data_IF_833905519114
#
_entry.id   IF_833905519114
#
_cell.length_a   1.000
_cell.length_b   1.000
_cell.length_c   1.000
_cell.angle_alpha   90.00
_cell.angle_beta   90.00
_cell.angle_gamma   90.00
#
_symmetry.space_group_name_H-M   'P 1'
#
loop_
_entity.id
_entity.type
_entity.pdbx_description
1 polymer ?
#
# COMPACT_ATOMS: atom_id res chain seq x y z
N UNK A 1 24.38 17.68 31.89
CA UNK A 1 24.01 17.25 30.90
C UNK A 1 23.14 16.00 31.20
N UNK A 2 21.77 16.75 32.19
CA UNK A 2 21.43 15.98 32.95
C UNK A 2 19.50 16.75 32.88
N UNK A 3 19.82 17.60 32.38
CA UNK A 3 18.21 18.81 32.82
C UNK A 3 17.29 18.60 31.46
N UNK A 4 17.60 18.05 30.05
CA UNK A 4 17.03 17.16 28.68
C UNK A 4 15.93 16.71 29.24
N UNK A 5 16.30 15.50 29.61
CA UNK A 5 15.62 14.11 29.80
C UNK A 5 14.14 14.62 30.61
N UNK A 6 14.28 15.46 31.43
CA UNK A 6 13.11 15.49 32.45
C UNK A 6 11.91 16.48 31.69
N UNK A 7 12.54 17.17 30.78
CA UNK A 7 10.69 18.12 30.03
C UNK A 7 10.09 17.11 29.27
N UNK A 8 10.49 15.97 28.16
CA UNK A 8 10.03 15.22 27.32
C UNK A 8 9.45 14.49 28.34
N UNK A 9 9.54 13.88 29.23
CA UNK A 9 8.93 12.78 30.31
C UNK A 9 7.83 13.33 31.20
N UNK A 10 7.93 14.85 31.68
CA UNK A 10 7.23 15.51 32.01
C UNK A 10 6.16 15.76 30.87
N UNK A 11 5.99 16.28 29.67
CA UNK A 11 5.00 16.39 29.07
C UNK A 11 4.13 15.22 28.40
N UNK A 12 4.38 13.98 29.10
CA UNK A 12 4.14 12.56 28.18
C UNK A 12 2.53 12.53 29.72
N UNK A 13 3.60 12.81 31.18
CA UNK A 13 2.64 12.80 32.27
C UNK A 13 1.54 13.86 32.43
N UNK A 14 1.69 14.81 31.85
CA UNK A 14 0.33 16.20 32.09
C UNK A 14 -0.20 15.93 31.04
N UNK A 15 -0.59 14.64 30.34
CA UNK A 15 -1.65 14.32 29.26
C UNK A 15 -3.07 13.63 29.95
N UNK A 16 -2.41 12.84 31.11
CA UNK A 16 -3.15 11.73 31.60
C UNK A 16 -3.09 11.41 32.81
N UNK A 17 -3.72 12.68 33.65
CA UNK A 17 -3.98 12.43 35.18
C UNK A 17 -5.04 12.04 35.47
N UNK A 18 -6.32 11.65 34.57
CA UNK A 18 -7.86 11.22 35.17
C UNK A 18 -8.33 9.78 34.90
N UNK A 19 -6.87 8.76 34.81
CA UNK A 19 -7.07 7.30 34.65
C UNK A 19 -6.35 6.23 35.28
N UNK A 20 -6.60 6.11 36.10
CA UNK A 20 -6.21 4.82 37.30
C UNK A 20 -5.69 3.25 36.07
N UNK A 21 -7.18 3.09 35.44
CA UNK A 21 -7.13 1.98 34.35
C UNK A 21 -6.13 2.12 32.92
N UNK A 22 -5.74 3.44 32.65
CA UNK A 22 -4.80 3.88 31.54
C UNK A 22 -3.66 3.34 31.81
N UNK A 23 -3.48 3.35 33.18
CA UNK A 23 -1.69 3.03 33.83
C UNK A 23 -0.86 2.04 33.19
N UNK A 24 -2.46 0.87 33.30
CA UNK A 24 -2.28 -0.91 33.57
C UNK A 24 -1.99 -0.82 31.73
N UNK A 25 -3.07 -0.70 31.23
CA UNK A 25 -2.53 -0.28 29.21
C UNK A 25 -1.27 0.07 28.64
N UNK A 26 -0.99 1.03 29.32
CA UNK A 26 0.40 1.98 29.19
C UNK A 26 1.72 0.98 29.42
N UNK A 27 1.65 0.48 30.76
CA UNK A 27 2.60 -0.52 31.50
C UNK A 27 2.74 -1.76 30.46
N UNK A 28 1.39 -2.72 29.77
CA UNK A 28 1.35 -3.40 29.05
C UNK A 28 1.92 -2.88 27.58
N UNK A 29 1.58 -1.83 27.51
CA UNK A 29 1.80 -1.21 25.69
C UNK A 29 3.66 -1.08 25.86
N UNK A 30 4.16 -0.57 26.69
CA UNK A 30 5.41 -0.42 27.62
C UNK A 30 6.21 -1.99 27.36
N UNK A 31 5.99 -3.45 28.32
CA UNK A 31 6.47 -4.35 28.01
C UNK A 31 6.64 -4.55 26.38
N UNK A 32 5.07 -4.64 25.86
CA UNK A 32 4.99 -5.51 24.56
C UNK A 32 6.04 -4.18 24.00
N UNK A 33 6.45 -2.99 23.97
CA UNK A 33 7.26 -2.17 23.23
C UNK A 33 8.82 -2.87 23.85
N UNK A 34 9.03 -3.11 24.97
CA UNK A 34 10.43 -3.35 25.02
C UNK A 34 10.90 -5.34 24.65
N UNK A 35 9.46 -5.62 24.27
CA UNK A 35 9.84 -7.02 24.18
C UNK A 35 10.19 -7.02 22.37
N UNK A 36 9.47 -6.07 21.65
CA UNK A 36 9.90 -6.10 20.53
C UNK A 36 10.65 -5.47 19.75
N UNK A 37 11.34 -4.52 20.89
CA UNK A 37 13.07 -4.08 20.18
C UNK A 37 14.03 -5.13 21.04
N UNK A 38 13.74 -6.20 21.57
CA UNK A 38 14.50 -7.42 21.92
C UNK A 38 14.69 -8.03 20.71
N UNK A 39 13.68 -8.72 19.71
CA UNK A 39 13.63 -9.23 18.98
C UNK A 39 14.21 -8.25 17.67
N UNK A 40 14.18 -7.39 17.62
CA UNK A 40 15.00 -6.00 16.17
C UNK A 40 16.65 -6.46 16.84
N UNK A 41 16.66 -5.97 18.39
CA UNK A 41 18.37 -6.56 18.49
C UNK A 41 19.08 -7.46 18.21
N UNK A 42 18.24 -8.70 18.54
CA UNK A 42 18.58 -10.12 17.92
C UNK A 42 19.05 -10.12 16.84
N UNK A 43 17.81 -9.67 15.50
CA UNK A 43 17.95 -9.67 14.39
C UNK A 43 19.52 -8.46 13.62
N UNK A 44 19.78 -7.38 14.73
CA UNK A 44 20.49 -6.76 14.27
C UNK A 44 21.94 -7.36 14.47
N UNK A 45 21.95 -8.18 15.86
CA UNK A 45 23.61 -8.57 16.09
C UNK A 45 23.52 -10.10 15.13
N UNK A 46 22.91 -10.28 14.19
CA UNK A 46 23.21 -11.62 13.28
C UNK A 46 23.34 -10.99 11.44
N UNK A 47 23.42 -9.37 11.28
CA UNK A 47 23.35 -8.76 10.37
C UNK A 47 24.75 -9.20 9.71
N UNK A 48 24.57 -9.45 8.55
CA UNK A 48 25.55 -9.20 7.51
C UNK A 48 26.07 -8.38 6.27
N UNK A 49 26.68 -7.78 5.58
CA UNK A 49 26.59 -7.33 4.40
C UNK A 49 26.04 -8.46 3.35
N UNK A 50 26.20 -9.71 3.29
CA UNK A 50 25.24 -10.24 2.38
C UNK A 50 23.89 -10.51 2.53
N UNK A 51 23.56 -10.40 3.64
CA UNK A 51 22.46 -11.00 4.65
C UNK A 51 21.01 -8.91 4.18
N UNK A 52 21.99 -8.41 4.31
CA UNK A 52 21.13 -6.83 4.20
C UNK A 52 21.12 -6.68 2.48
N UNK A 53 22.04 -7.09 1.35
CA UNK A 53 21.64 -6.59 0.15
C UNK A 53 20.70 -8.07 0.02
N UNK A 54 21.11 -9.30 0.11
CA UNK A 54 19.16 -10.18 -0.02
C UNK A 54 18.31 -9.81 0.42
N UNK A 55 18.16 -9.50 1.35
CA UNK A 55 17.09 -9.20 2.42
C UNK A 55 16.60 -7.48 1.73
N UNK A 56 17.50 -6.11 1.54
CA UNK A 56 17.35 -5.44 0.99
C UNK A 56 16.61 -5.50 -0.71
N UNK A 57 17.56 -6.52 -0.99
CA UNK A 57 16.91 -6.58 -2.81
C UNK A 57 15.44 -7.49 -2.39
N UNK A 58 15.15 -8.44 -1.53
CA UNK A 58 13.78 -9.37 -1.17
C UNK A 58 12.38 -8.00 -0.95
N UNK A 59 13.11 -7.47 -0.09
CA UNK A 59 11.82 -6.20 0.49
C UNK A 59 11.12 -5.18 -0.74
N UNK A 60 11.89 -5.18 -2.01
CA UNK A 60 11.69 -4.64 -3.12
C UNK A 60 10.00 -5.40 -3.78
N UNK A 61 10.07 -6.60 -3.53
CA UNK A 61 8.80 -7.16 -4.19
C UNK A 61 7.58 -7.01 -3.45
N UNK A 62 7.88 -6.57 -1.74
CA UNK A 62 6.82 -5.84 -1.41
C UNK A 62 6.35 -4.30 -1.51
N UNK A 63 7.14 -3.70 -2.55
CA UNK A 63 6.63 -2.47 -2.46
C UNK A 63 5.74 -1.89 -3.86
N UNK A 64 5.03 -0.75 -3.32
CA UNK A 64 4.04 -0.34 -3.99
C UNK A 64 4.39 -0.18 -5.93
N UNK A 65 4.87 -0.12 -6.23
CA UNK A 65 5.08 -0.25 -7.59
C UNK A 65 5.38 -1.70 -7.77
N UNK A 66 6.35 -2.64 -7.64
CA UNK A 66 5.70 -3.99 -7.73
C UNK A 66 4.71 -4.16 -7.47
N UNK A 67 3.96 -4.05 -6.57
CA UNK A 67 2.10 -4.51 -5.94
C UNK A 67 1.48 -3.81 -8.33
N UNK A 68 1.57 -2.76 -8.14
CA UNK A 68 1.57 -2.46 -9.05
C UNK A 68 1.13 -2.52 -10.42
N UNK A 69 2.12 -3.02 -10.85
CA UNK A 69 3.01 -3.52 -11.72
C UNK A 69 2.69 -4.86 -12.19
N UNK A 70 2.43 -5.65 -11.33
CA UNK A 70 1.91 -7.36 -11.06
C UNK A 70 0.08 -7.00 -11.52
N UNK A 71 -0.12 -5.99 -10.40
CA UNK A 71 -1.76 -6.15 -10.46
C UNK A 71 -2.47 -5.62 -11.72
N UNK A 72 -2.18 -4.32 -12.50
CA UNK A 72 -2.30 -4.10 -13.75
C UNK A 72 -1.84 -5.11 -14.51
N UNK A 73 -0.72 -5.59 -14.70
CA UNK A 73 -0.13 -6.99 -15.69
C UNK A 73 -0.83 -8.19 -15.31
N UNK A 74 -1.39 -8.25 -14.00
CA UNK A 74 -2.54 -9.52 -14.08
C UNK A 74 -4.06 -9.13 -14.98
N UNK A 75 -4.31 -7.97 -15.09
CA UNK A 75 -5.51 -7.15 -14.94
C UNK A 75 -5.85 -6.96 -16.78
N UNK A 76 -4.39 -6.97 -17.23
CA UNK A 76 -4.42 -6.74 -19.01
C UNK A 76 -4.15 -7.94 -19.62
N UNK A 77 -3.65 -9.26 -18.67
CA UNK A 77 -3.06 -10.11 -19.65
C UNK A 77 -2.64 -11.77 -19.04
N UNK A 78 -3.88 -11.59 -18.10
CA UNK A 78 -3.76 -13.27 -17.36
C UNK A 78 -5.54 -12.41 -16.89
N UNK A 79 -6.22 -11.94 -16.20
CA UNK A 79 -7.89 -12.31 -15.71
C UNK A 79 -8.20 -11.15 -15.38
N UNK A 80 -9.21 -10.93 -15.73
CA UNK A 80 -9.86 -8.71 -15.17
C UNK A 80 -10.15 -9.47 -14.05
N UNK A 81 -10.95 -10.27 -13.27
CA UNK A 81 -10.97 -10.68 -11.99
C UNK A 81 -10.39 -10.43 -10.78
N UNK A 82 -9.11 -11.67 -11.38
CA UNK A 82 -8.27 -11.73 -10.67
C UNK A 82 -7.28 -10.01 -10.46
N UNK A 83 -7.50 -9.10 -11.47
CA UNK A 83 -7.10 -7.95 -11.53
C UNK A 83 -7.46 -6.89 -10.90
N UNK A 84 -9.06 -7.28 -10.65
CA UNK A 84 -10.17 -6.37 -9.76
C UNK A 84 -9.52 -7.09 -8.60
N UNK A 85 -9.42 -7.87 -8.10
CA UNK A 85 -9.19 -8.79 -7.28
C UNK A 85 -8.54 -8.62 -6.23
N UNK A 86 -7.15 -8.19 -6.63
CA UNK A 86 -5.90 -7.81 -6.37
C UNK A 86 -5.94 -6.19 -5.70
N UNK A 87 -6.70 -5.66 -6.89
CA UNK A 87 -7.04 -3.87 -6.52
C UNK A 87 -7.70 -3.66 -5.84
N UNK A 88 -8.59 -4.51 -5.76
CA UNK A 88 -9.78 -4.16 -4.80
C UNK A 88 -8.91 -4.57 -3.24
N UNK A 89 -8.47 -5.57 -2.80
CA UNK A 89 -7.91 -5.64 -1.90
C UNK A 89 -6.18 -4.52 -1.25
N UNK A 90 -6.01 -4.88 -2.34
CA UNK A 90 -4.65 -3.32 -2.11
C UNK A 90 -4.86 -2.43 -1.78
N UNK A 91 -6.21 -1.35 -2.74
CA UNK A 91 -6.63 -0.50 -2.17
C UNK A 91 -7.25 -0.19 -0.95
N UNK A 92 -8.22 -0.71 -0.47
CA UNK A 92 -8.98 -0.85 0.76
C UNK A 92 -7.58 -1.71 1.86
N UNK A 93 -6.66 -2.06 1.82
CA UNK A 93 -5.52 -2.04 2.73
C UNK A 93 -4.72 -1.19 2.78
N UNK A 94 -4.43 -0.12 1.51
CA UNK A 94 -3.23 1.08 1.41
C UNK A 94 -4.26 1.79 2.51
N UNK A 95 -5.86 2.38 1.91
CA UNK A 95 -6.25 3.40 2.65
C UNK A 95 -6.46 3.27 4.17
N UNK A 96 -7.21 1.98 4.48
CA UNK A 96 -6.83 1.30 5.65
C UNK A 96 -5.36 1.71 6.39
N UNK A 97 -4.38 1.03 5.98
CA UNK A 97 -3.01 1.35 6.61
C UNK A 97 -2.58 3.13 6.75
N UNK A 98 -2.65 3.62 5.88
CA UNK A 98 -2.75 4.93 5.60
C UNK A 98 -3.42 5.60 6.97
N UNK A 99 -4.69 5.54 7.00
CA UNK A 99 -5.38 5.66 7.94
C UNK A 99 -4.83 5.50 9.38
N UNK A 100 -4.74 4.39 9.84
CA UNK A 100 -3.79 3.74 10.72
C UNK A 100 -2.52 4.73 11.23
N UNK A 101 -1.94 4.90 10.26
CA UNK A 101 -0.92 5.19 10.59
C UNK A 101 -0.65 6.73 10.95
N UNK A 102 -1.54 7.49 10.28
CA UNK A 102 -2.05 8.85 11.08
C UNK A 102 -2.84 8.63 12.28
N UNK A 103 -3.59 8.08 12.47
CA UNK A 103 -4.26 7.51 13.63
C UNK A 103 -3.31 7.27 14.62
N UNK A 104 -2.64 6.40 14.37
CA UNK A 104 -1.37 5.43 15.91
C UNK A 104 -0.47 6.76 16.09
N UNK A 105 0.13 7.15 14.58
CA UNK A 105 1.15 8.22 14.47
C UNK A 105 2.41 7.35 15.12
N UNK A 106 2.74 6.21 15.58
CA UNK A 106 3.51 5.08 16.21
C UNK A 106 5.07 5.75 15.27
N UNK A 107 6.14 6.03 15.60
CA UNK A 107 7.25 6.20 15.77
C UNK A 107 8.03 5.46 14.98
N UNK A 108 9.31 5.49 13.90
CA UNK A 108 10.29 4.48 13.94
C UNK A 108 11.04 3.73 14.79
N UNK A 109 11.05 2.37 14.87
CA UNK A 109 12.34 1.82 15.52
C UNK A 109 13.76 2.24 16.14
N UNK A 110 14.19 3.04 15.10
CA UNK A 110 15.40 4.35 15.13
C UNK A 110 15.26 5.39 15.53
N UNK A 111 14.04 6.14 15.66
CA UNK A 111 13.38 6.95 16.20
C UNK A 111 13.40 6.98 17.71
N UNK A 112 12.74 6.15 18.08
CA UNK A 112 11.93 5.38 19.65
C UNK A 112 13.46 5.05 20.40
N UNK A 113 14.53 4.58 19.54
CA UNK A 113 15.46 4.41 20.17
C UNK A 113 16.62 4.72 19.14
N UNK A 114 17.43 5.52 19.42
CA UNK A 114 18.57 6.42 19.02
C UNK A 114 20.15 5.05 19.44
N UNK A 115 19.77 4.41 20.05
CA UNK A 115 20.74 3.28 19.96
C UNK A 115 21.00 2.37 19.15
N UNK A 116 19.69 1.79 18.83
CA UNK A 116 18.98 0.60 17.34
C UNK A 116 19.59 1.28 16.12
N UNK A 117 20.26 0.71 15.18
CA UNK A 117 20.90 0.80 14.44
C UNK A 117 19.93 0.30 12.95
N UNK A 118 20.12 0.40 11.82
CA UNK A 118 19.48 0.30 10.39
C UNK A 118 20.12 -0.21 9.63
N UNK A 119 19.56 -1.27 8.72
CA UNK A 119 20.15 -1.27 7.30
C UNK A 119 20.05 0.11 6.65
N UNK A 120 20.54 1.08 6.47
CA UNK A 120 20.09 2.41 6.01
C UNK A 120 19.87 2.12 4.50
N UNK A 121 20.18 1.15 3.23
CA UNK A 121 19.54 0.81 2.11
C UNK A 121 17.89 0.86 2.31
N UNK A 122 17.61 0.64 3.57
CA UNK A 122 16.02 0.33 3.51
C UNK A 122 15.11 1.86 3.70
N UNK A 123 16.08 3.07 4.37
CA UNK A 123 15.81 4.15 4.98
C UNK A 123 14.95 4.84 4.07
N UNK A 124 15.51 4.65 2.59
CA UNK A 124 14.53 5.54 1.59
C UNK A 124 12.80 4.98 1.86
N UNK A 125 12.50 3.49 1.57
CA UNK A 125 11.29 2.67 1.18
C UNK A 125 10.87 2.84 2.98
N UNK A 126 10.97 3.64 3.84
CA UNK A 126 10.55 3.21 5.18
C UNK A 126 10.07 4.90 5.29
N UNK A 127 9.25 5.65 4.88
CA UNK A 127 8.95 6.99 4.98
C UNK A 127 7.42 7.13 6.07
N UNK A 128 7.15 8.08 6.80
CA UNK A 128 5.72 7.79 7.65
C UNK A 128 6.46 7.04 8.62
N UNK A 129 4.85 7.42 9.85
CA UNK A 129 4.93 6.48 10.69
C UNK A 129 5.18 4.85 10.77
N UNK A 130 5.86 4.53 11.69
CA UNK A 130 6.11 2.81 11.41
C UNK A 130 5.11 2.00 11.07
N UNK A 131 3.59 2.27 12.01
CA UNK A 131 2.39 1.30 12.01
C UNK A 131 1.63 2.16 11.28
N UNK A 132 0.69 0.71 10.57
CA UNK A 132 0.87 -0.92 10.36
C UNK A 132 1.93 -0.84 9.26
N UNK A 133 2.77 -1.96 9.19
CA UNK A 133 3.84 -2.05 7.68
C UNK A 133 3.24 -1.84 6.51
N UNK A 134 3.25 -1.13 5.57
CA UNK A 134 2.90 -0.83 4.22
C UNK A 134 3.13 -1.93 3.39
N UNK A 135 4.95 -2.44 3.08
CA UNK A 135 5.39 -3.48 2.65
C UNK A 135 4.93 -4.86 2.86
N UNK A 136 4.43 -5.25 4.42
CA UNK A 136 3.92 -6.42 4.51
C UNK A 136 2.49 -6.31 3.77
N UNK A 137 1.43 -5.22 4.00
CA UNK A 137 0.21 -4.87 3.40
C UNK A 137 0.15 -4.89 2.30
N UNK A 138 1.31 -4.38 1.42
CA UNK A 138 1.49 -4.64 -0.11
C UNK A 138 1.85 -6.50 -0.43
N UNK A 139 2.55 -7.02 0.43
CA UNK A 139 3.19 -8.56 0.15
C UNK A 139 2.13 -9.50 -0.12
N UNK A 140 1.00 -9.17 1.40
CA UNK A 140 -0.19 -10.03 1.65
C UNK A 140 -1.22 -9.59 0.80
N UNK A 141 -1.75 -8.50 0.17
CA UNK A 141 -2.06 -8.49 -0.98
C UNK A 141 -2.07 -9.32 -2.16
N UNK A 142 -0.61 -9.13 -2.70
CA UNK A 142 -0.44 -9.17 -3.52
C UNK A 142 -0.48 -10.65 -3.81
N UNK A 143 1.00 -11.52 -3.05
CA UNK A 143 1.14 -12.92 -2.95
C UNK A 143 -0.12 -13.55 -1.73
N UNK A 144 -0.52 -12.55 -0.70
CA UNK A 144 -1.72 -13.69 -0.17
C UNK A 144 -2.84 -13.99 -1.18
N UNK A 145 -3.10 -12.75 -1.89
CA UNK A 145 -4.08 -12.42 -2.84
C UNK A 145 -3.74 -13.58 -3.85
N UNK A 146 -2.97 -13.45 -4.42
CA UNK A 146 -2.47 -14.78 -5.46
C UNK A 146 -2.61 -15.92 -5.31
N UNK A 147 -2.14 -16.28 -3.88
CA UNK A 147 -1.92 -17.80 -2.94
C UNK A 147 -3.87 -18.49 -2.64
N UNK A 148 -4.51 -17.30 -2.53
CA UNK A 148 -5.63 -17.64 -2.37
C UNK A 148 -6.43 -17.57 -3.84
N UNK A 149 -6.38 -17.62 -4.47
CA UNK A 149 -7.11 -17.45 -6.42
C UNK A 149 -6.15 -18.35 -6.83
N UNK A 150 -4.95 -18.74 -6.88
CA UNK A 150 -4.51 -19.81 -7.58
C UNK A 150 -4.95 -21.11 -6.96
N UNK A 151 -5.35 -22.09 -8.20
CA UNK A 151 -5.61 -23.43 -8.04
C UNK A 151 -4.22 -24.33 -8.21
N UNK A 152 -3.70 -23.91 -8.22
CA UNK A 152 -1.58 -24.44 -8.32
C UNK A 152 -1.32 -24.80 -7.24
N UNK A 153 -0.70 -25.76 -6.90
CA UNK A 153 -0.26 -25.84 -5.29
C UNK A 153 1.23 -25.40 -5.16
N UNK A 154 1.73 -25.66 -5.87
CA UNK A 154 3.33 -24.88 -5.92
C UNK A 154 3.25 -23.77 -6.16
N UNK A 155 2.81 -22.94 -6.69
CA UNK A 155 2.37 -21.25 -6.83
C UNK A 155 1.80 -20.95 -5.57
N UNK A 156 1.18 -21.66 -4.56
CA UNK A 156 0.59 -21.28 -3.51
C UNK A 156 1.57 -21.20 -2.52
N UNK A 157 2.17 -22.11 -2.42
CA UNK A 157 3.17 -22.16 -1.52
C UNK A 157 4.65 -21.04 -1.73
N UNK A 158 4.82 -20.91 -2.82
CA UNK A 158 5.81 -19.82 -3.60
C UNK A 158 5.31 -18.83 -2.77
N UNK A 159 4.43 -18.20 -3.38
CA UNK A 159 3.20 -17.02 -2.87
C UNK A 159 3.50 -16.88 -1.55
N UNK A 160 2.85 -17.87 -0.80
CA UNK A 160 3.21 -17.85 1.01
C UNK A 160 4.87 -17.77 1.77
N UNK A 161 5.82 -18.27 1.03
CA UNK A 161 7.01 -18.28 1.51
C UNK A 161 7.47 -17.09 0.84
N UNK A 162 7.21 -16.33 -0.25
CA UNK A 162 7.72 -14.68 -0.64
C UNK A 162 6.83 -14.05 -0.08
N UNK A 163 6.15 -14.27 0.88
CA UNK A 163 5.09 -13.34 1.63
C UNK A 163 5.67 -13.01 3.20
N UNK A 164 6.36 -14.46 3.40
CA UNK A 164 6.51 -14.19 4.90
C UNK A 164 7.97 -14.26 4.91
N UNK A 165 8.90 -13.82 3.67
CA UNK A 165 10.39 -13.51 3.60
C UNK A 165 10.65 -12.12 3.50
N UNK A 166 9.20 -11.43 2.77
CA UNK A 166 9.08 -9.94 2.75
C UNK A 166 8.73 -9.55 4.46
N UNK A 167 7.70 -9.54 5.01
CA UNK A 167 7.82 -9.42 6.20
C UNK A 167 8.89 -9.53 7.11
N UNK A 168 9.73 -11.20 7.27
CA UNK A 168 11.20 -10.97 8.12
C UNK A 168 11.79 -9.87 7.28
N UNK A 169 11.96 -9.68 6.20
CA UNK A 169 12.68 -9.01 5.81
C UNK A 169 12.50 -7.36 6.07
N UNK A 170 11.42 -7.02 6.56
CA UNK A 170 11.26 -5.82 7.42
C UNK A 170 11.88 -5.37 8.57
N UNK A 171 11.42 -6.74 9.56
CA UNK A 171 11.95 -6.34 11.12
C UNK A 171 13.78 -6.76 11.14
N UNK A 172 14.33 -7.52 9.73
CA UNK A 172 15.90 -7.49 10.06
C UNK A 172 16.24 -6.61 9.42
N UNK A 173 15.62 -5.71 8.41
CA UNK A 173 16.26 -4.10 8.41
C UNK A 173 16.31 -3.12 9.41
N UNK A 174 15.60 -3.68 10.39
CA UNK A 174 15.10 -2.57 11.24
C UNK A 174 13.91 -1.61 10.97
N UNK A 175 13.31 -1.51 10.24
CA UNK A 175 12.20 -0.86 9.65
C UNK A 175 10.80 -1.00 9.97
N UNK A 176 10.69 -1.76 10.83
CA UNK A 176 9.71 -2.25 11.15
C UNK A 176 9.64 -3.23 12.72
N UNK A 177 8.90 -2.98 13.52
CA UNK A 177 8.54 -3.83 14.50
C UNK A 177 7.47 -5.22 14.19
N UNK A 178 7.35 -6.37 15.55
CA UNK A 178 6.85 -7.11 14.95
C UNK A 178 5.53 -6.69 15.06
N UNK A 179 5.06 -5.81 15.84
CA UNK A 179 3.40 -5.05 16.08
C UNK A 179 3.46 -4.97 14.70
N UNK A 180 3.82 -4.09 13.96
CA UNK A 180 3.80 -3.54 12.67
C UNK A 180 3.51 -4.53 11.57
N UNK A 181 4.29 -5.37 11.59
CA UNK A 181 4.09 -6.45 10.74
C UNK A 181 3.01 -7.10 11.08
N UNK A 182 2.98 -7.44 12.18
CA UNK A 182 1.68 -8.29 13.25
C UNK A 182 0.45 -7.83 12.61
N UNK A 183 -0.24 -6.58 12.70
CA UNK A 183 -1.23 -6.07 12.25
C UNK A 183 -1.17 -6.08 11.23
N UNK A 184 -0.36 -5.70 10.03
CA UNK A 184 -0.70 -5.81 8.78
C UNK A 184 -0.87 -6.87 7.77
N UNK A 185 -0.37 -7.96 8.13
CA UNK A 185 -0.60 -9.22 8.23
C UNK A 185 -2.10 -9.42 8.35
N UNK A 186 -2.16 -9.49 9.51
CA UNK A 186 -3.67 -9.63 10.18
C UNK A 186 -4.79 -9.06 9.13
N UNK A 187 -4.55 -7.83 9.01
CA UNK A 187 -5.10 -6.66 8.20
C UNK A 187 -5.17 -7.35 6.88
N UNK A 188 -3.86 -7.52 6.02
CA UNK A 188 -4.21 -7.89 4.77
C UNK A 188 -5.02 -8.96 4.61
N UNK A 189 -4.67 -10.14 5.98
CA UNK A 189 -5.21 -11.49 5.43
C UNK A 189 -6.99 -11.51 5.53
N UNK A 190 -7.40 -10.83 6.19
CA UNK A 190 -8.62 -11.02 6.90
C UNK A 190 -9.47 -10.01 5.09
N UNK A 191 -8.90 -8.80 4.82
CA UNK A 191 -9.37 -8.66 2.96
C UNK A 191 -9.30 -9.35 2.43
N UNK A 192 -7.95 -10.13 2.04
CA UNK A 192 -7.85 -11.38 1.18
C UNK A 192 -8.99 -12.11 1.17
N UNK A 193 -9.13 -12.68 2.54
CA UNK A 193 -10.32 -13.70 2.92
C UNK A 193 -11.60 -13.15 2.56
N UNK A 194 -12.22 -11.98 3.24
CA UNK A 194 -13.62 -11.19 3.11
C UNK A 194 -13.41 -10.88 1.56
N UNK A 195 -12.95 -10.32 0.88
CA UNK A 195 -13.21 -9.92 -0.49
C UNK A 195 -13.44 -11.07 -1.47
N UNK A 196 -12.33 -12.14 -1.49
CA UNK A 196 -12.70 -13.39 -2.10
C UNK A 196 -13.87 -13.82 -2.27
N UNK A 197 -15.06 -13.95 -1.59
CA UNK A 197 -16.86 -14.51 -2.06
C UNK A 197 -17.04 -13.63 -2.57
N UNK A 198 -16.79 -11.86 -2.35
CA UNK A 198 -17.42 -10.91 -2.86
C UNK A 198 -17.17 -10.78 -4.31
N UNK A 199 -15.70 -11.31 -4.61
CA UNK A 199 -15.35 -11.43 -5.83
C UNK A 199 -16.43 -12.73 -6.50
N UNK A 200 -16.71 -13.36 -6.09
CA UNK A 200 -17.64 -15.35 -6.30
C UNK A 200 -18.85 -14.37 -6.51
N UNK A 201 -19.26 -13.73 -5.54
CA UNK A 201 -20.86 -12.89 -5.96
C UNK A 201 -20.69 -12.02 -6.99
N UNK A 202 -19.93 -11.47 -6.94
CA UNK A 202 -20.06 -9.93 -8.50
C UNK A 202 -19.50 -11.02 -9.94
N UNK A 203 -19.56 -11.84 -10.30
CA UNK A 203 -19.76 -13.28 -10.91
C UNK A 203 -21.21 -13.55 -11.15
N UNK A 204 -21.91 -13.58 -10.29
CA UNK A 204 -23.37 -13.66 -10.21
C UNK A 204 -24.21 -11.96 -10.81
N UNK A 205 -23.51 -11.33 -9.67
CA UNK A 205 -24.09 -10.25 -9.96
C UNK A 205 -23.42 -9.04 -9.89
N UNK A 206 -22.90 -8.40 -10.86
CA UNK A 206 -21.74 -7.32 -11.43
C UNK A 206 -21.80 -6.20 -10.73
N UNK A 207 -23.07 -6.08 -10.12
CA UNK A 207 -23.26 -4.54 -9.28
C UNK A 207 -22.36 -4.49 -8.14
N UNK A 208 -22.16 -5.87 -7.26
CA UNK A 208 -21.46 -5.89 -5.88
C UNK A 208 -20.40 -5.37 -6.39
N UNK A 209 -19.66 -5.38 -7.34
CA UNK A 209 -17.95 -5.03 -7.37
C UNK A 209 -18.43 -3.89 -7.61
N UNK A 210 -19.33 -2.82 -8.34
CA UNK A 210 -19.33 -1.42 -8.59
C UNK A 210 -19.38 -1.08 -7.00
N UNK A 211 -20.31 -1.78 -6.08
CA UNK A 211 -20.68 -0.69 -4.97
C UNK A 211 -19.46 -1.32 -3.69
N UNK A 212 -18.60 -2.36 -3.99
CA UNK A 212 -17.46 -2.55 -3.19
C UNK A 212 -16.44 -1.19 -3.68
N UNK A 213 -16.69 -1.24 -4.91
CA UNK A 213 -15.45 -0.20 -5.01
C UNK A 213 -15.91 0.87 -4.89
N UNK A 214 -17.20 1.67 -5.09
CA UNK A 214 -17.94 2.64 -4.38
C UNK A 214 -17.69 2.75 -3.34
N UNK A 215 -17.68 1.66 -2.36
CA UNK A 215 -17.47 2.47 -1.18
C UNK A 215 -15.43 2.66 -0.47
N UNK A 216 -14.72 1.92 -1.59
CA UNK A 216 -13.17 2.32 -1.27
C UNK A 216 -13.22 4.22 -1.73
N UNK A 217 -14.18 4.89 -2.84
CA UNK A 217 -14.23 5.95 -2.74
C UNK A 217 -14.81 6.76 -1.50
N UNK A 218 -15.82 6.49 -0.89
CA UNK A 218 -16.41 6.93 0.15
C UNK A 218 -15.14 7.08 1.35
N UNK A 219 -14.68 5.43 1.67
CA UNK A 219 -13.30 5.44 2.46
C UNK A 219 -12.43 6.31 2.06
N UNK A 220 -11.64 6.78 1.06
CA UNK A 220 -10.48 7.48 -0.03
C UNK A 220 -11.33 9.12 0.85
N UNK A 221 -12.24 9.45 0.38
CA UNK A 221 -12.94 10.42 0.82
C UNK A 221 -12.72 11.21 2.18
N UNK A 222 -13.48 10.24 3.06
CA UNK A 222 -13.84 10.03 4.36
C UNK A 222 -12.45 10.16 4.67
N UNK A 223 -10.93 9.55 4.88
CA UNK A 223 -9.54 9.61 5.19
C UNK A 223 -9.30 11.19 4.56
N UNK A 224 -9.59 11.25 3.40
CA UNK A 224 -9.25 13.18 3.29
C UNK A 224 -9.71 13.93 3.79
N UNK A 225 -11.24 14.20 4.37
CA UNK A 225 -12.23 14.44 5.09
C UNK A 225 -11.61 14.72 6.65
N UNK A 226 -11.31 13.59 7.69
CA UNK A 226 -10.35 13.12 8.45
C UNK A 226 -9.15 14.05 8.32
N UNK A 227 -8.44 13.86 7.22
CA UNK A 227 -6.58 14.83 7.56
C UNK A 227 -7.16 15.92 7.61
N UNK A 228 -8.32 16.67 6.93
CA UNK A 228 -8.48 18.54 7.29
C UNK A 228 -8.77 18.77 8.28
N UNK A 229 -10.21 17.62 9.01
CA UNK A 229 -10.72 18.03 10.38
C UNK A 229 -9.33 17.83 11.43
N UNK A 230 -8.03 16.60 10.73
CA UNK A 230 -7.44 17.11 12.02
C UNK A 230 -6.45 18.48 12.28
N UNK A 231 -6.28 18.10 10.94
CA UNK A 231 -5.44 19.52 10.64
C UNK A 231 -3.70 18.90 11.01
N UNK A 232 -3.00 19.61 10.56
CA UNK A 232 -1.54 19.17 10.88
C UNK A 232 -1.05 19.66 12.52
N UNK A 233 -0.92 19.05 13.15
CA UNK A 233 -0.32 19.17 14.38
C UNK A 233 1.03 19.60 14.73
N UNK A 234 1.74 20.04 14.30
CA UNK A 234 2.92 20.96 13.82
C UNK A 234 3.57 20.53 15.14
N UNK A 235 4.09 19.20 15.74
CA UNK A 235 4.36 18.87 16.93
C UNK A 235 5.79 18.73 17.06
N UNK A 236 6.07 18.59 15.75
CA UNK A 236 7.80 18.15 14.67
C UNK A 236 7.84 18.80 13.50
N UNK A 237 9.03 18.42 12.82
CA UNK A 237 8.87 19.26 11.39
C UNK A 237 8.68 17.14 10.42
N UNK A 238 8.78 16.12 11.62
CA UNK A 238 8.56 15.02 10.95
C UNK A 238 7.46 14.76 11.10
N UNK A 239 6.57 15.33 11.89
CA UNK A 239 4.77 15.12 12.03
C UNK A 239 4.09 16.09 10.95
N UNK A 240 4.54 17.32 10.62
CA UNK A 240 4.41 17.76 9.19
C UNK A 240 4.33 17.33 8.01
N UNK A 241 5.84 17.09 7.84
CA UNK A 241 5.89 16.00 7.08
C UNK A 241 5.12 15.04 6.54
N UNK A 242 4.79 14.03 7.70
CA UNK A 242 4.28 13.12 7.58
C UNK A 242 2.48 13.48 7.10
N UNK A 243 1.95 14.49 7.69
CA UNK A 243 0.48 15.21 7.05
C UNK A 243 0.72 15.35 5.72
N UNK A 244 1.53 16.19 5.42
CA UNK A 244 1.28 16.31 4.34
C UNK A 244 1.77 14.88 2.82
N UNK A 245 2.66 14.37 3.27
CA UNK A 245 2.36 13.36 2.44
C UNK A 245 1.18 12.10 3.19
N UNK A 246 1.13 12.56 3.96
CA UNK A 246 -0.74 11.52 4.10
C UNK A 246 -2.01 11.99 3.00
N UNK A 247 -1.92 13.84 3.20
CA UNK A 247 -2.92 13.98 2.56
C UNK A 247 -2.75 13.84 1.14
N UNK A 248 -1.45 14.62 0.60
CA UNK A 248 -0.95 13.56 -1.34
C UNK A 248 -1.34 12.51 -1.56
N UNK A 249 -1.82 11.55 -0.33
CA UNK A 249 -1.49 10.00 -0.79
C UNK A 249 -3.65 10.00 -1.11
N UNK A 250 -4.02 10.89 0.35
CA UNK A 250 -5.25 10.42 0.59
C UNK A 250 -6.10 11.18 -1.08
N UNK A 251 -5.44 12.47 -1.61
CA UNK A 251 -6.05 12.88 -2.70
C UNK A 251 -5.75 11.62 -3.93
N UNK A 252 -4.54 11.01 -4.01
CA UNK A 252 -4.00 9.51 -4.98
C UNK A 252 -5.04 8.58 -4.57
N UNK A 253 -5.82 8.40 -3.62
CA UNK A 253 -6.51 7.26 -3.83
C UNK A 253 -8.07 7.90 -4.43
N UNK A 254 -8.16 8.38 -3.52
CA UNK A 254 -9.71 9.58 -4.09
C UNK A 254 -9.66 9.52 -5.76
N UNK A 255 -8.67 10.47 -6.46
CA UNK A 255 -8.60 9.66 -8.07
C UNK A 255 -8.23 7.96 -8.86
N UNK A 256 -7.19 7.62 -7.70
CA UNK A 256 -7.36 6.09 -8.14
C UNK A 256 -8.80 5.31 -7.75
N UNK A 257 -9.65 5.43 -7.05
CA UNK A 257 -10.42 5.04 -6.55
C UNK A 257 -11.87 5.02 -7.54
N UNK A 258 -11.75 6.38 -7.63
CA UNK A 258 -12.67 7.22 -9.12
C UNK A 258 -12.55 6.47 -10.46
N UNK A 259 -11.07 6.45 -10.56
CA UNK A 259 -10.88 6.10 -11.89
C UNK A 259 -11.03 4.92 -11.98
N UNK A 260 -11.05 3.51 -11.17
CA UNK A 260 -11.16 2.26 -10.75
C UNK A 260 -12.59 1.83 -10.98
N UNK A 261 -13.65 2.57 -9.88
CA UNK A 261 -14.90 2.94 -10.08
C UNK A 261 -15.63 2.83 -11.81
N UNK A 262 -15.15 4.13 -12.08
CA UNK A 262 -15.27 4.81 -13.79
C UNK A 262 -14.85 3.27 -15.03
N UNK A 263 -13.18 3.03 -14.38
CA UNK A 263 -13.39 1.77 -15.09
C UNK A 263 -14.11 0.52 -15.09
N UNK A 264 -14.32 0.01 -13.80
CA UNK A 264 -15.63 -0.91 -13.91
C UNK A 264 -16.89 -0.58 -14.67
N UNK A 265 -17.22 0.59 -14.20
CA UNK A 265 -18.85 1.19 -14.92
C UNK A 265 -18.20 0.45 -16.84
N UNK A 266 -17.37 1.61 -17.21
CA UNK A 266 -16.87 1.56 -18.62
C UNK A 266 -16.67 0.06 -19.73
N UNK A 267 -15.97 -0.55 -18.48
CA UNK A 267 -15.24 -2.13 -19.03
C UNK A 267 -16.45 -2.87 -19.35
N UNK A 268 -17.19 -3.12 -18.34
CA UNK A 268 -18.71 -3.36 -18.49
C UNK A 268 -19.55 -3.44 -19.60
N UNK A 269 -19.71 -2.16 -19.71
CA UNK A 269 -20.83 -1.24 -20.53
C UNK A 269 -20.50 -1.44 -22.18
N UNK A 270 -19.03 -1.25 -22.59
CA UNK A 270 -19.04 -0.45 -23.70
C UNK A 270 -17.37 -0.97 -24.01
N UNK A 271 -16.57 -1.01 -23.24
CA UNK A 271 -14.98 -1.53 -23.35
C UNK A 271 -14.95 -3.49 -23.87
N UNK A 272 -15.87 -3.79 -22.58
CA UNK A 272 -15.39 -5.57 -22.75
C UNK A 272 -14.45 -6.18 -22.95
N UNK A 273 -12.65 -5.70 -23.10
CA UNK A 273 -11.41 -5.86 -23.38
C UNK A 273 -11.92 -7.60 -23.10
N UNK A 274 -10.94 -8.13 -23.79
CA UNK A 274 -10.57 -9.35 -23.73
C UNK A 274 -8.93 -9.83 -23.27
N UNK A 275 -8.43 -10.57 -22.50
CA UNK A 275 -6.91 -10.58 -21.91
C UNK A 275 -6.04 -11.37 -22.63
N UNK A 276 -6.76 -12.33 -23.69
CA UNK A 276 -6.44 -13.56 -24.28
C UNK A 276 -5.14 -12.74 -25.85
N UNK A 277 -4.04 -12.91 -25.83
CA UNK A 277 -3.15 -12.27 -26.61
C UNK A 277 -2.16 -13.78 -27.18
N UNK A 278 -1.37 -13.58 -27.80
CA UNK A 278 -0.43 -14.45 -28.01
C UNK A 278 1.03 -13.95 -27.46
N UNK A 279 1.74 -14.82 -26.93
CA UNK A 279 2.59 -14.58 -25.73
C UNK A 279 3.83 -13.20 -25.98
N UNK A 280 4.02 -12.65 -27.57
CA UNK A 280 4.55 -11.48 -27.89
C UNK A 280 3.77 -10.37 -27.64
N UNK A 281 2.69 -10.48 -28.28
CA UNK A 281 1.68 -9.73 -28.14
C UNK A 281 1.48 -9.08 -26.31
N UNK A 282 1.12 -9.79 -25.66
CA UNK A 282 1.20 -9.56 -24.16
C UNK A 282 2.37 -9.07 -23.85
N UNK A 283 3.64 -9.51 -24.12
CA UNK A 283 5.14 -8.24 -23.79
C UNK A 283 4.59 -7.13 -24.26
N UNK A 284 4.26 -6.95 -25.96
CA UNK A 284 3.87 -6.04 -26.32
C UNK A 284 2.97 -4.49 -25.33
N UNK A 285 1.68 -5.59 -25.20
CA UNK A 285 1.13 -4.94 -24.18
C UNK A 285 1.30 -4.64 -23.11
N UNK A 286 2.10 -4.99 -22.26
CA UNK A 286 2.93 -4.84 -21.19
C UNK A 286 4.28 -3.34 -21.04
N UNK A 287 5.05 -4.23 -22.35
CA UNK A 287 6.32 -2.93 -22.28
C UNK A 287 5.67 -1.84 -22.48
N UNK A 288 4.95 -0.84 -23.74
CA UNK A 288 4.49 0.01 -24.24
C UNK A 288 3.52 0.43 -22.81
N UNK A 289 2.31 -0.56 -22.90
CA UNK A 289 1.24 0.19 -21.39
C UNK A 289 1.86 0.71 -20.73
N UNK A 290 3.00 0.00 -19.85
CA UNK A 290 3.66 0.58 -18.77
C UNK A 290 4.31 2.08 -18.83
N UNK A 291 5.12 1.90 -20.65
CA UNK A 291 6.03 2.72 -20.70
C UNK A 291 5.14 4.20 -21.30
N UNK A 292 3.78 4.08 -21.35
CA UNK A 292 2.54 5.41 -21.58
C UNK A 292 2.69 5.59 -20.57
N UNK A 293 2.22 4.61 -19.01
CA UNK A 293 1.69 5.07 -17.58
C UNK A 293 2.89 6.12 -17.71
N UNK A 294 4.31 5.54 -17.46
CA UNK A 294 5.36 6.42 -16.80
C UNK A 294 5.47 7.63 -17.68
N UNK A 295 4.96 7.99 -19.16
CA UNK A 295 5.31 9.22 -19.49
C UNK A 295 4.02 9.89 -19.07
N UNK A 296 2.57 9.57 -18.68
CA UNK A 296 1.40 10.10 -18.27
C UNK A 296 1.92 10.52 -17.21
N UNK A 297 2.24 9.60 -15.95
CA UNK A 297 2.46 9.67 -14.58
C UNK A 297 3.72 11.06 -15.44
N UNK A 298 4.60 11.28 -15.58
CA UNK A 298 5.81 12.24 -15.65
C UNK A 298 5.21 13.59 -16.15
N UNK A 299 4.73 13.57 -17.65
CA UNK A 299 4.48 14.48 -18.54
C UNK A 299 3.19 15.17 -17.27
N UNK A 300 1.88 14.96 -16.99
CA UNK A 300 0.66 15.38 -16.15
C UNK A 300 1.30 15.76 -15.29
N UNK A 301 2.80 15.45 -14.06
CA UNK A 301 2.70 16.54 -13.00
C UNK A 301 2.84 17.89 -12.83
N UNK A 302 3.43 18.48 -14.04
CA UNK A 302 3.41 20.13 -14.00
C UNK A 302 2.56 20.73 -14.49
N UNK A 303 2.32 20.33 -15.72
CA UNK A 303 0.77 21.03 -16.30
C UNK A 303 -0.61 20.45 -15.37
N UNK A 304 -0.86 19.53 -14.49
CA UNK A 304 -1.89 19.83 -13.49
C UNK A 304 -1.62 20.88 -12.07
N UNK A 305 -0.69 20.37 -11.92
CA UNK A 305 -0.15 21.84 -10.59
C UNK A 305 -0.33 22.67 -11.34
N UNK A 306 0.04 23.37 -12.15
CA UNK A 306 -0.33 24.82 -12.70
C UNK A 306 -1.78 25.04 -13.14
N UNK A 307 -2.18 23.95 -13.45
CA UNK A 307 -3.87 23.74 -13.69
C UNK A 307 -4.76 24.33 -12.61
N UNK A 308 -4.41 23.71 -11.62
CA UNK A 308 -5.20 23.37 -10.20
C UNK A 308 -4.15 24.59 -9.07
N UNK A 309 -4.30 25.51 -10.14
CA UNK A 309 -3.24 27.24 -8.79
C UNK A 309 -2.65 26.60 -8.03
N UNK A 310 -1.35 25.58 -8.40
CA UNK A 310 -0.05 25.40 -7.26
C UNK A 310 -0.78 23.90 -6.40
N UNK A 311 -1.96 23.60 -6.26
CA UNK A 311 -2.55 22.83 -5.99
C UNK A 311 -1.84 21.32 -5.50
N UNK A 312 -1.36 20.75 -5.74
CA UNK A 312 -0.10 19.99 -5.53
C UNK A 312 -1.19 18.53 -5.56
N UNK A 313 -1.15 18.48 -4.19
CA UNK A 313 -1.98 17.71 -3.68
C UNK A 313 -3.65 16.62 -4.36
N UNK A 314 -4.60 18.17 -4.91
CA UNK A 314 -5.60 17.64 -6.15
C UNK A 314 -5.58 17.21 -7.20
N UNK A 315 -3.98 18.13 -7.91
CA UNK A 315 -3.49 17.55 -8.92
C UNK A 315 -2.90 16.70 -9.34
N UNK A 316 -2.12 15.83 -7.84
CA UNK A 316 -1.79 14.42 -7.38
C UNK A 316 -3.00 13.69 -7.54
N UNK A 317 -4.57 13.94 -7.35
CA UNK A 317 -5.40 12.92 -7.26
C UNK A 317 -6.40 12.96 -8.97
N UNK A 318 -6.56 14.26 -9.44
CA UNK A 318 -6.41 14.14 -11.01
C UNK A 318 -5.57 13.71 -11.73
N UNK A 319 -4.21 13.41 -11.43
CA UNK A 319 -3.30 12.64 -12.43
C UNK A 319 -3.48 11.14 -12.18
N UNK A 320 -3.68 10.83 -10.66
CA UNK A 320 -3.88 9.55 -10.65
C UNK A 320 -5.37 8.83 -10.74
N UNK A 321 -6.22 9.84 -10.97
CA UNK A 321 -7.47 9.43 -12.03
C UNK A 321 -7.44 8.93 -13.36
N UNK A 322 -6.36 9.32 -14.21
CA UNK A 322 -6.13 10.02 -15.36
C UNK A 322 -5.50 8.79 -15.65
N UNK A 323 -4.60 8.52 -14.82
CA UNK A 323 -3.74 7.33 -15.20
C UNK A 323 -4.61 5.67 -14.89
N UNK A 324 -5.44 6.10 -14.29
CA UNK A 324 -6.40 4.76 -13.75
C UNK A 324 -7.32 4.64 -14.93
N UNK A 325 -7.67 5.42 -15.67
CA UNK A 325 -8.44 5.48 -16.69
C UNK A 325 -7.95 5.07 -17.82
N UNK A 326 -6.52 5.82 -17.90
CA UNK A 326 -6.01 5.22 -19.47
C UNK A 326 -5.71 3.76 -18.95
N UNK A 327 -5.00 3.65 -17.85
CA UNK A 327 -5.01 1.81 -17.72
C UNK A 327 -5.98 0.81 -17.54
N UNK A 328 -7.20 1.58 -18.00
CA UNK A 328 -9.05 0.20 -17.18
C UNK A 328 -9.80 0.57 -18.40
N UNK A 329 -9.66 1.31 -19.01
CA UNK A 329 -10.32 2.21 -20.20
C UNK A 329 -8.88 2.36 -21.88
N UNK A 330 -8.56 3.27 -21.83
CA UNK A 330 -8.00 3.79 -23.43
C UNK A 330 -7.00 2.87 -23.28
N UNK A 331 -5.76 1.99 -23.13
CA UNK A 331 -5.25 1.18 -23.10
C UNK A 331 -5.77 0.02 -23.21
N UNK A 332 -6.90 -0.63 -22.92
CA UNK A 332 -7.53 -1.80 -23.15
C UNK A 332 -8.72 -1.79 -24.56
N UNK A 333 -8.71 -0.66 -25.08
CA UNK A 333 -9.54 -0.29 -26.10
C UNK A 333 -8.78 -0.95 -27.34
N UNK A 334 -7.24 -0.71 -27.55
CA UNK A 334 -6.42 -1.40 -28.17
C UNK A 334 -6.25 -2.76 -28.13
N UNK A 335 -6.18 -3.73 -27.31
CA UNK A 335 -6.57 -4.93 -26.83
C UNK A 335 -7.12 -5.79 -27.99
N UNK A 336 -7.99 -5.32 -28.50
CA UNK A 336 -8.78 -6.50 -29.76
C UNK A 336 -7.83 -6.29 -30.98
N UNK A 337 -7.17 -5.34 -30.83
CA UNK A 337 -6.40 -5.29 -31.91
C UNK A 337 -4.96 -6.47 -31.91
N UNK A 338 -4.38 -6.57 -30.56
CA UNK A 338 -3.73 -7.83 -30.15
C UNK A 338 -4.02 -9.58 -29.77
N UNK A 339 -5.54 -9.36 -29.80
CA UNK A 339 -6.46 -10.55 -29.40
C UNK A 339 -6.21 -11.22 -30.96
N UNK A 340 -6.10 -10.24 -32.08
CA UNK A 340 -6.16 -11.00 -33.93
C UNK A 340 -4.81 -11.52 -34.23
N UNK A 341 -3.99 -10.99 -33.47
CA UNK A 341 -2.47 -11.21 -33.59
C UNK A 341 -2.10 -12.52 -33.39
N UNK A 342 -1.52 -13.32 -34.34
CA UNK A 342 -1.53 -14.33 -34.38
C UNK A 342 -2.47 -15.99 -34.82
N UNK A 343 -3.69 -15.36 -34.70
CA UNK A 343 -5.10 -15.84 -35.38
C UNK A 343 -4.62 -16.30 -36.88
N UNK A 344 -3.82 -17.39 -37.17
CA UNK A 344 -4.05 -17.53 -38.44
C UNK A 344 -5.58 -18.40 -39.14
#
# INVERSE_FOLDING_TARGET
>A
MAARSTVAQKRIIVYNSHNLDDNAALSEAWRESEGSMGLLYALESIRTPLLDKILGAVTYLGDELCFMVFAVGVFWCISKRMGYYLMTVGFFGTILNQFLKILCAVPRPWVKDPGFTIVESARAGASGYSFPSGHTQNAVTLYGGTARYTKTPWLRWVCIAVMVLICFSRMYLGVHTPLDVGVALAMGAVLVLALYPVMEEADRRPWVLTWVIGSMVVCSGAFVAYLYLRGDTGATAEDTANYVSALSNGWKFVGATLGLLATNILDRRYIRFETEAVWWAQLIKLVVGFGLLLAIRAGLKAPLIALCGGAAEIAGGIRYLLIVLFAGCVWPLTFWGFSRLGRR
#
